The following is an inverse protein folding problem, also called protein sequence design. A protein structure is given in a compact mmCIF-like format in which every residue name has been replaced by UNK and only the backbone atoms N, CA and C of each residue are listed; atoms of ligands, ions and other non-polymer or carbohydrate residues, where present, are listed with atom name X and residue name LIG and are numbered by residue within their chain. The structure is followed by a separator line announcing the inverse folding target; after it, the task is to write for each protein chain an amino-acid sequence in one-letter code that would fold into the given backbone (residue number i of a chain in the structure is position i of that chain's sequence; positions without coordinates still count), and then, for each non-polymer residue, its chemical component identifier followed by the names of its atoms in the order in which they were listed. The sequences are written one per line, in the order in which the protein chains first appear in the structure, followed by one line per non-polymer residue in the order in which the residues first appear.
data_IF_813463955006
#
_entry.id   IF_813463955006
#
_cell.length_a   1.000
_cell.length_b   1.000
_cell.length_c   1.000
_cell.angle_alpha   90.00
_cell.angle_beta   90.00
_cell.angle_gamma   90.00
#
_symmetry.space_group_name_H-M   'P 1'
#
loop_
_entity.id
_entity.type
_entity.pdbx_description
1 polymer ?
#
# COMPACT_ATOMS: atom_id res chain seq x y z
N UNK A 1 24.86 -8.27 1.48
CA UNK A 1 23.64 -9.24 1.90
C UNK A 1 22.52 -8.81 1.63
N UNK A 2 21.63 -9.77 0.62
CA UNK A 2 20.59 -8.92 0.38
C UNK A 2 19.48 -9.82 1.30
N UNK A 3 18.19 -8.81 1.70
CA UNK A 3 17.42 -8.99 2.49
C UNK A 3 16.50 -10.56 1.78
N UNK A 4 16.20 -11.60 2.44
CA UNK A 4 15.36 -12.67 1.24
C UNK A 4 13.86 -11.69 1.88
N UNK A 5 13.32 -12.06 0.45
CA UNK A 5 12.19 -11.44 0.30
C UNK A 5 10.75 -12.65 -0.12
N UNK A 6 10.06 -12.62 0.24
CA UNK A 6 9.08 -13.92 -0.36
C UNK A 6 7.50 -13.07 -0.95
N UNK A 7 7.23 -13.73 -1.70
CA UNK A 7 5.95 -13.09 -2.38
C UNK A 7 4.59 -13.54 -0.93
N UNK A 8 3.71 -12.24 -0.99
CA UNK A 8 3.22 -12.71 0.11
C UNK A 8 1.77 -12.37 -0.33
N UNK A 9 1.20 -11.08 -1.03
CA UNK A 9 -0.32 -11.53 -1.99
C UNK A 9 0.23 -9.86 -3.05
N UNK A 10 -0.94 -10.52 -4.34
CA UNK A 10 -1.47 -9.25 -4.76
C UNK A 10 -2.74 -8.55 -4.18
N UNK A 11 -2.72 -7.54 -4.70
CA UNK A 11 -3.99 -6.82 -4.86
C UNK A 11 -4.23 -5.47 -5.49
N UNK A 12 -5.48 -5.10 -5.31
CA UNK A 12 -5.42 -3.59 -6.23
C UNK A 12 -5.31 -2.75 -5.31
N UNK A 13 -4.86 -1.41 -5.78
CA UNK A 13 -5.53 -0.26 -4.62
C UNK A 13 -6.41 -0.39 -4.58
N UNK A 14 -7.25 -0.05 -3.53
CA UNK A 14 -8.53 0.44 -3.13
C UNK A 14 -8.50 1.72 -2.62
N UNK A 15 -10.19 2.60 -3.68
CA UNK A 15 -10.27 4.03 -2.68
C UNK A 15 -9.42 4.85 -3.36
N UNK A 16 -8.46 4.61 -4.45
CA UNK A 16 -7.70 5.37 -5.24
C UNK A 16 -8.28 6.58 -5.53
N UNK A 17 -9.69 6.93 -5.93
CA UNK A 17 -10.69 7.85 -6.45
C UNK A 17 -11.16 9.19 -5.32
N UNK A 18 -10.86 8.69 -3.90
CA UNK A 18 -11.15 9.09 -3.32
C UNK A 18 -9.91 9.81 -1.99
N UNK A 19 -9.05 9.31 -2.60
CA UNK A 19 -7.49 9.65 -1.74
C UNK A 19 -6.65 10.57 -2.77
N UNK A 20 -5.79 10.94 -1.83
CA UNK A 20 -4.77 11.80 -2.48
C UNK A 20 -4.11 11.06 -3.94
N UNK A 21 -3.99 10.43 -4.72
CA UNK A 21 -3.33 9.79 -5.92
C UNK A 21 -3.49 10.59 -6.73
N UNK A 22 -4.19 11.30 -6.71
CA UNK A 22 -4.20 12.27 -8.22
C UNK A 22 -3.51 13.48 -7.50
N UNK A 23 -2.58 13.56 -6.39
CA UNK A 23 -2.03 14.76 -6.52
C UNK A 23 -0.47 14.20 -6.63
N UNK A 24 -0.37 13.08 -6.57
CA UNK A 24 1.47 12.76 -6.76
C UNK A 24 1.13 11.43 -7.91
N UNK A 25 0.50 11.16 -8.98
CA UNK A 25 -0.03 10.36 -9.72
C UNK A 25 0.96 10.33 -10.96
N UNK A 26 1.85 11.48 -11.29
CA UNK A 26 2.91 11.92 -12.22
C UNK A 26 4.38 10.73 -11.53
N UNK A 27 4.02 10.39 -10.29
CA UNK A 27 5.36 9.98 -9.54
C UNK A 27 4.86 8.67 -9.59
N UNK A 28 3.77 8.27 -9.34
CA UNK A 28 3.42 6.37 -9.02
C UNK A 28 3.52 6.29 -10.15
N UNK A 29 4.97 5.46 -10.11
CA UNK A 29 5.30 4.31 -11.34
C UNK A 29 5.21 2.36 -10.95
N UNK A 30 5.66 2.01 -11.86
CA UNK A 30 5.68 0.33 -11.61
C UNK A 30 6.67 0.49 -10.84
N UNK A 31 7.21 -0.28 -9.46
CA UNK A 31 8.38 -0.14 -8.67
C UNK A 31 8.49 0.44 -7.79
N UNK A 32 7.52 1.93 -7.68
CA UNK A 32 7.67 2.35 -6.92
C UNK A 32 6.81 1.95 -5.25
N UNK A 33 7.69 2.11 -4.29
CA UNK A 33 7.50 1.45 -2.97
C UNK A 33 6.84 2.53 -2.31
N UNK A 34 6.11 1.80 -1.80
CA UNK A 34 4.93 2.33 -0.58
C UNK A 34 5.05 1.85 0.90
N UNK A 35 4.09 2.49 1.87
CA UNK A 35 4.52 1.68 3.11
C UNK A 35 2.94 1.62 3.43
N UNK A 36 2.51 0.44 4.18
CA UNK A 36 1.29 0.20 4.22
C UNK A 36 1.55 0.65 5.92
N UNK A 37 -0.04 0.99 6.73
CA UNK A 37 0.41 2.00 7.81
C UNK A 37 -1.29 1.22 8.40
N UNK A 38 -1.76 0.74 9.62
CA UNK A 38 -2.78 0.69 10.04
C UNK A 38 -3.76 2.09 10.21
N UNK A 39 -4.99 1.96 9.86
CA UNK A 39 -5.76 3.58 10.12
C UNK A 39 -6.87 2.74 11.32
N UNK A 40 -6.04 3.18 12.29
CA UNK A 40 -7.25 2.79 13.56
C UNK A 40 -8.33 3.61 13.73
N UNK A 41 -8.77 4.46 13.03
CA UNK A 41 -9.53 5.86 13.44
C UNK A 41 -10.90 5.53 12.18
N UNK A 42 -10.21 4.38 11.46
CA UNK A 42 -11.43 3.91 10.33
C UNK A 42 -12.93 3.44 11.04
N UNK A 43 -13.55 4.05 10.72
CA UNK A 43 -14.88 3.83 11.30
C UNK A 43 -15.65 2.69 10.69
N UNK A 44 -14.93 3.09 8.97
CA UNK A 44 -15.54 1.24 8.59
C UNK A 44 -14.99 0.70 7.99
N UNK A 45 -14.15 0.23 8.23
CA UNK A 45 -13.23 -1.13 8.63
C UNK A 45 -12.24 -1.45 9.51
N UNK A 46 -12.53 -1.92 10.19
CA UNK A 46 -11.44 -2.16 11.44
C UNK A 46 -10.30 -2.65 11.22
N UNK A 47 -10.18 -3.49 10.10
CA UNK A 47 -8.77 -3.75 9.60
C UNK A 47 -8.36 -2.81 8.53
N UNK A 48 -8.76 -1.60 8.12
CA UNK A 48 -8.11 -0.76 7.34
C UNK A 48 -6.76 -0.42 7.19
N UNK A 49 -6.22 -0.89 6.45
CA UNK A 49 -4.74 -0.55 5.91
C UNK A 49 -4.39 0.06 4.68
N UNK A 50 -3.77 1.46 5.74
CA UNK A 50 -3.87 2.56 4.52
C UNK A 50 -2.48 2.69 3.69
N UNK A 51 -2.25 2.56 2.50
CA UNK A 51 -1.34 2.60 1.63
C UNK A 51 -0.70 3.85 1.28
N UNK A 52 0.22 4.44 1.47
CA UNK A 52 1.24 5.53 2.05
C UNK A 52 2.07 5.60 0.72
N UNK A 53 2.28 6.45 0.58
CA UNK A 53 3.54 7.33 -0.57
C UNK A 53 4.14 7.88 -0.15
N UNK A 54 5.43 7.83 0.34
CA UNK A 54 6.56 9.35 1.15
C UNK A 54 7.07 10.01 0.19
N UNK A 55 7.05 11.23 -0.49
CA UNK A 55 7.39 11.47 -1.44
C UNK A 55 8.76 12.67 -0.76
N UNK A 56 9.66 12.94 -1.10
CA UNK A 56 11.29 12.50 -0.16
C UNK A 56 11.55 13.86 -1.06
N UNK A 57 11.53 14.41 -2.41
CA UNK A 57 10.86 15.78 -2.68
C UNK A 57 10.35 16.62 -1.83
N UNK A 58 9.50 16.56 -1.34
CA UNK A 58 8.29 17.81 -0.76
C UNK A 58 8.40 17.31 0.51
N UNK A 59 8.61 16.46 1.05
CA UNK A 59 8.89 15.95 2.54
C UNK A 59 7.75 15.64 2.83
N UNK A 60 7.13 14.89 2.20
CA UNK A 60 5.35 14.70 2.46
C UNK A 60 4.79 13.41 2.34
N UNK A 61 3.81 13.11 3.10
CA UNK A 61 3.38 11.85 2.93
C UNK A 61 1.98 11.61 2.68
N UNK A 62 1.53 10.95 1.37
CA UNK A 62 0.41 10.86 0.65
C UNK A 62 -0.71 9.29 1.00
N UNK A 63 -1.86 9.67 1.66
CA UNK A 63 -2.73 8.32 1.64
C UNK A 63 -3.87 8.50 -0.40
N UNK A 64 -2.89 6.95 -0.60
CA UNK A 64 -2.92 7.01 -1.90
C UNK A 64 -4.09 5.68 -2.22
N UNK A 65 -4.51 5.26 -0.87
CA UNK A 65 -5.76 4.36 -1.02
C UNK A 65 -5.48 3.18 0.25
N UNK A 66 -6.18 2.37 -0.09
CA UNK A 66 -6.20 1.44 0.92
C UNK A 66 -5.86 -0.20 0.24
N UNK A 67 -6.14 -0.86 1.06
CA UNK A 67 -5.77 -2.75 0.76
C UNK A 67 -6.70 -2.71 0.67
N UNK A 68 -7.59 -3.54 0.06
CA UNK A 68 -9.21 -4.07 -0.22
C UNK A 68 -9.51 -4.75 1.31
N UNK A 69 -10.60 -4.13 1.37
CA UNK A 69 -11.34 -4.73 3.20
C UNK A 69 -11.51 -6.53 2.71
N UNK A 70 -11.55 -6.91 1.57
CA UNK A 70 -11.07 -8.78 1.55
C UNK A 70 -9.97 -9.08 1.83
N UNK A 71 -8.97 -8.33 1.72
CA UNK A 71 -7.60 -8.91 1.51
C UNK A 71 -6.83 -8.21 2.70
N UNK A 72 -6.87 -7.71 3.62
CA UNK A 72 -6.45 -6.80 5.06
C UNK A 72 -6.20 -6.93 6.06
N UNK A 73 -7.19 -8.16 6.33
CA UNK A 73 -7.04 -8.64 7.63
C UNK A 73 -5.93 -9.38 8.51
N UNK A 74 -5.30 -10.22 7.39
CA UNK A 74 -3.56 -10.42 7.66
C UNK A 74 -2.44 -9.33 8.20
N UNK A 75 -2.40 -8.69 7.17
CA UNK A 75 -1.91 -7.49 7.23
C UNK A 75 -2.00 -6.52 8.58
N UNK A 76 -3.49 -6.00 9.09
CA UNK A 76 -4.05 -5.55 9.49
C UNK A 76 -3.23 -6.08 11.25
N UNK A 77 -3.29 -7.25 11.22
CA UNK A 77 -2.96 -7.76 12.58
C UNK A 77 -1.29 -7.95 12.53
N UNK A 78 -0.76 -8.10 11.46
CA UNK A 78 0.83 -7.80 11.70
C UNK A 78 1.26 -6.79 12.13
N UNK A 79 0.48 -5.54 11.46
CA UNK A 79 0.83 -4.24 11.65
C UNK A 79 0.92 -3.80 13.39
N UNK A 80 -0.33 -4.34 13.56
CA UNK A 80 -1.21 -4.01 15.02
C UNK A 80 0.07 -4.47 16.29
N UNK A 81 0.45 -5.78 15.71
CA UNK A 81 1.27 -6.46 16.77
C UNK A 81 2.93 -5.77 16.81
N UNK A 82 2.87 -4.25 15.91
CA UNK A 82 4.20 -3.72 15.80
C UNK A 82 4.84 -4.40 14.47
N UNK A 83 4.61 -5.59 13.88
CA UNK A 83 5.88 -5.69 12.81
C UNK A 83 5.48 -5.16 11.60
N UNK A 84 5.82 -3.38 11.65
CA UNK A 84 5.88 -2.51 10.48
C UNK A 84 6.59 -2.66 9.61
N UNK A 85 8.03 -3.30 9.60
CA UNK A 85 9.18 -3.70 8.95
C UNK A 85 9.14 -4.93 8.09
N UNK A 86 8.17 -5.46 8.48
CA UNK A 86 8.21 -7.17 7.67
C UNK A 86 7.53 -7.53 5.91
N UNK A 87 7.00 -5.75 5.88
CA UNK A 87 6.43 -5.90 4.63
C UNK A 87 7.16 -4.90 3.12
N UNK A 88 7.29 -5.52 2.31
CA UNK A 88 7.52 -4.58 1.24
C UNK A 88 6.64 -4.49 0.08
N UNK A 89 5.86 -3.28 -0.13
CA UNK A 89 4.88 -3.29 -1.00
C UNK A 89 5.42 -2.10 -2.18
N UNK A 90 4.93 -2.70 -3.07
CA UNK A 90 5.17 -1.81 -4.39
C UNK A 90 4.01 -2.00 -4.97
N UNK A 91 3.88 -0.77 -6.55
CA UNK A 91 3.36 -0.86 -7.65
C UNK A 91 3.80 -1.54 -8.35
N UNK A 92 2.95 -2.41 -8.76
CA UNK A 92 3.23 -3.86 -9.96
C UNK A 92 2.66 -4.10 -11.19
N UNK A 93 1.43 -3.16 -11.20
CA UNK A 93 1.00 -2.66 -12.21
C UNK A 93 0.16 -1.09 -12.59
N UNK A 94 -0.01 -0.38 -13.21
CA UNK A 94 -0.79 0.68 -13.28
C UNK A 94 -1.56 0.56 -15.00
N UNK A 95 -2.70 0.56 -15.14
CA UNK A 95 -3.80 0.62 -15.92
C UNK A 95 -4.73 2.05 -16.06
N UNK A 96 -4.24 2.78 -16.58
CA UNK A 96 -4.78 4.34 -16.92
C UNK A 96 -6.09 4.11 -17.54
N UNK A 97 -6.14 3.21 -18.76
CA UNK A 97 -7.74 3.24 -19.26
C UNK A 97 -8.84 2.17 -18.48
N UNK A 98 -8.38 1.69 -17.40
CA UNK A 98 -9.46 0.90 -16.13
C UNK A 98 -10.01 1.90 -15.28
N UNK A 99 -11.28 1.48 -15.11
CA UNK A 99 -11.98 2.02 -13.92
C UNK A 99 -11.07 3.20 -12.70
N UNK A 100 -11.50 3.90 -11.86
CA UNK A 100 -10.44 4.18 -11.15
C UNK A 100 -9.93 3.12 -10.16
N UNK A 101 -11.12 2.02 -9.65
CA UNK A 101 -10.76 1.26 -8.92
C UNK A 101 -9.58 0.42 -9.05
N UNK A 102 -9.28 0.32 -10.60
CA UNK A 102 -8.63 -1.03 -10.61
C UNK A 102 -7.03 -0.91 -11.43
N UNK A 103 -7.17 0.70 -11.54
CA UNK A 103 -5.85 1.24 -12.03
C UNK A 103 -4.45 1.37 -11.56
N UNK A 104 -4.75 0.70 -10.30
CA UNK A 104 -3.57 0.43 -9.49
C UNK A 104 -3.35 -0.95 -8.80
N UNK A 105 -2.17 -1.78 -8.98
CA UNK A 105 -2.40 -3.14 -8.46
C UNK A 105 -0.91 -2.98 -7.88
N UNK A 106 -0.94 -3.65 -6.66
CA UNK A 106 0.16 -3.61 -5.49
C UNK A 106 0.80 -5.17 -5.26
N UNK A 107 2.08 -5.05 -5.07
CA UNK A 107 2.43 -6.45 -4.60
C UNK A 107 3.12 -6.59 -3.37
N UNK A 108 2.90 -7.10 -2.34
CA UNK A 108 3.26 -6.96 -1.05
C UNK A 108 4.62 -8.70 -1.09
N UNK A 109 5.22 -8.03 -0.73
CA UNK A 109 6.49 -9.41 -0.37
C UNK A 109 6.58 -9.04 1.03
N UNK A 110 6.91 -10.56 2.56
CA UNK A 110 7.28 -10.66 3.40
C UNK A 110 9.01 -10.36 3.16
N UNK A 111 9.71 -9.83 4.02
CA UNK A 111 10.72 -9.36 4.25
C UNK A 111 12.01 -9.40 5.35
N UNK A 112 13.26 -10.14 5.30
CA UNK A 112 13.45 -10.30 6.62
C UNK A 112 13.79 -9.47 7.48
N UNK A 113 13.03 -9.29 8.26
CA UNK A 113 13.58 -8.09 9.34
C UNK A 113 14.96 -8.53 10.34
N UNK A 114 15.98 -8.16 9.91
CA UNK A 114 16.77 -8.14 10.95
C UNK A 114 17.72 -7.65 11.55
#
# INVERSE_FOLDING_TARGET
MEAKKKFFMDCHLAGRKYHDADEVWDKLKVGTLLQLERDLDNRYDPDAVAVIYNDTELDESFCIGYIPRTDNETLAAFLEMGWTDAFECRISKINENAHSEYQVYLTIKIKRNR
#
